data_IF_887019364370
#
_entry.id   IF_887019364370
#
_cell.length_a   1.000
_cell.length_b   1.000
_cell.length_c   1.000
_cell.angle_alpha   90.00
_cell.angle_beta   90.00
_cell.angle_gamma   90.00
#
_symmetry.space_group_name_H-M   'P 1'
#
loop_
_entity.id
_entity.type
_entity.pdbx_description
1 polymer ?
#
# COMPACT_ATOMS: atom_id res chain seq x y z
N UNK A 1 -20.50 4.71 -12.96
CA UNK A 1 -20.29 4.92 -11.76
C UNK A 1 -20.51 6.36 -10.55
N UNK A 2 -20.16 7.35 -11.44
CA UNK A 2 -20.97 8.80 -10.71
C UNK A 2 -19.53 9.35 -10.36
N UNK A 3 -18.54 8.68 -9.26
CA UNK A 3 -17.28 8.53 -9.14
C UNK A 3 -15.81 8.51 -9.72
N UNK A 4 -15.38 9.78 -9.19
CA UNK A 4 -14.50 10.29 -10.06
C UNK A 4 -13.44 10.66 -8.90
N UNK A 5 -11.86 9.91 -9.67
CA UNK A 5 -10.67 10.15 -8.76
C UNK A 5 -10.79 11.60 -7.93
N UNK A 6 -10.71 12.24 -7.47
CA UNK A 6 -10.24 13.65 -6.63
C UNK A 6 -8.49 13.34 -6.70
N UNK A 7 -7.84 14.41 -7.67
CA UNK A 7 -6.44 14.55 -7.50
C UNK A 7 -5.77 15.05 -6.13
N UNK A 8 -4.87 13.92 -5.59
CA UNK A 8 -4.13 14.81 -4.45
C UNK A 8 -2.75 15.27 -4.76
N UNK A 9 -2.44 16.34 -4.08
CA UNK A 9 -1.15 16.88 -3.93
C UNK A 9 -0.46 15.76 -3.25
N UNK A 10 0.77 15.60 -4.38
CA UNK A 10 1.81 14.52 -4.24
C UNK A 10 2.95 15.18 -2.88
N UNK A 11 2.90 16.24 -2.51
CA UNK A 11 3.35 16.91 -1.29
C UNK A 11 2.59 17.06 -0.42
N UNK A 12 1.19 16.60 0.06
CA UNK A 12 0.49 16.60 0.74
C UNK A 12 1.04 15.66 2.31
N UNK A 13 1.05 16.49 3.55
CA UNK A 13 1.29 15.47 4.34
C UNK A 13 0.78 14.51 5.21
N UNK A 14 -0.52 14.85 4.60
CA UNK A 14 -2.17 13.65 4.99
C UNK A 14 -1.38 12.37 4.17
N UNK A 15 -1.78 11.62 5.67
CA UNK A 15 -1.55 9.81 5.70
C UNK A 15 -2.09 9.57 4.14
N UNK A 16 -1.62 8.30 3.84
CA UNK A 16 -1.56 7.83 2.23
C UNK A 16 -2.35 6.96 2.22
N UNK A 17 -3.74 6.38 1.62
CA UNK A 17 -4.35 5.19 2.11
C UNK A 17 -4.04 4.26 0.95
N UNK A 18 -3.75 3.28 0.72
CA UNK A 18 -3.84 2.05 -0.23
C UNK A 18 -5.46 1.00 -0.15
N UNK A 19 -6.05 0.91 -1.31
CA UNK A 19 -7.25 0.13 -0.92
C UNK A 19 -6.75 -0.97 -1.29
N UNK A 20 -7.27 -2.36 -0.48
CA UNK A 20 -6.68 -3.41 -0.54
C UNK A 20 -7.66 -4.21 -1.45
N UNK A 21 -9.11 -3.88 -2.04
CA UNK A 21 -10.36 -4.79 -2.21
C UNK A 21 -10.08 -5.18 -3.55
N UNK A 22 -9.27 -4.91 -4.30
CA UNK A 22 -9.24 -5.45 -5.64
C UNK A 22 -7.64 -6.48 -5.67
N UNK A 23 -7.94 -7.90 -5.02
CA UNK A 23 -7.38 -8.66 -4.85
C UNK A 23 -7.79 -10.12 -5.36
N UNK A 24 -7.14 -10.78 -5.33
CA UNK A 24 -7.09 -12.10 -5.97
C UNK A 24 -7.28 -13.40 -4.79
N UNK A 25 -7.04 -13.18 -3.91
CA UNK A 25 -8.09 -14.13 -2.66
C UNK A 25 -9.35 -14.21 -2.88
N UNK A 26 -10.09 -12.67 -3.20
CA UNK A 26 -11.61 -12.88 -3.25
C UNK A 26 -12.19 -13.27 -4.11
N UNK A 27 -12.94 -14.21 -4.32
CA UNK A 27 -13.66 -14.96 -5.03
C UNK A 27 -14.71 -14.62 -6.42
N UNK A 28 -14.70 -13.20 -5.90
CA UNK A 28 -15.86 -12.13 -6.88
C UNK A 28 -14.87 -11.58 -7.56
N UNK A 29 -13.61 -11.55 -7.45
CA UNK A 29 -12.52 -10.55 -7.94
C UNK A 29 -11.39 -11.54 -8.78
N UNK A 30 -10.94 -13.03 -8.14
CA UNK A 30 -10.80 -13.67 -8.91
C UNK A 30 -11.25 -14.31 -10.23
N UNK A 31 -12.94 -14.54 -10.16
CA UNK A 31 -13.64 -14.85 -11.23
C UNK A 31 -13.46 -13.59 -12.23
N UNK A 32 -13.48 -12.49 -11.63
CA UNK A 32 -13.54 -11.36 -12.97
C UNK A 32 -12.65 -11.64 -13.31
N UNK A 33 -10.84 -11.35 -12.74
CA UNK A 33 -10.20 -11.73 -13.32
C UNK A 33 -9.70 -12.76 -14.54
N UNK A 34 -10.40 -13.47 -13.86
CA UNK A 34 -10.20 -14.88 -15.21
C UNK A 34 -10.76 -15.07 -16.07
N UNK A 35 -11.64 -14.26 -17.04
CA UNK A 35 -13.16 -14.28 -16.95
C UNK A 35 -12.88 -12.82 -18.00
N UNK A 36 -11.65 -11.91 -17.69
CA UNK A 36 -11.90 -9.98 -17.98
C UNK A 36 -12.71 -9.46 -17.91
N UNK A 37 -13.88 -10.11 -17.02
CA UNK A 37 -14.91 -9.21 -16.52
C UNK A 37 -14.86 -7.81 -15.96
N UNK A 38 -14.91 -6.72 -16.44
CA UNK A 38 -14.66 -5.25 -15.78
C UNK A 38 -15.60 -4.97 -14.70
N UNK A 39 -16.77 -5.32 -14.40
CA UNK A 39 -17.86 -5.04 -13.69
C UNK A 39 -17.70 -5.11 -12.18
N UNK A 40 -17.10 -6.29 -11.68
CA UNK A 40 -16.67 -5.95 -10.46
C UNK A 40 -15.41 -5.57 -9.67
N UNK A 41 -14.71 -5.44 -10.79
CA UNK A 41 -13.54 -4.70 -10.63
C UNK A 41 -13.16 -3.58 -10.48
N UNK A 42 -14.60 -2.63 -11.37
CA UNK A 42 -15.05 -1.67 -11.28
C UNK A 42 -15.69 -0.81 -10.29
N UNK A 43 -16.47 -1.80 -9.90
CA UNK A 43 -17.37 -1.71 -8.25
C UNK A 43 -16.44 -1.61 -7.67
N UNK A 44 -15.50 -2.31 -7.05
CA UNK A 44 -14.82 -2.26 -6.18
C UNK A 44 -14.20 -0.97 -6.32
N UNK A 45 -13.24 -0.61 -7.29
CA UNK A 45 -12.46 1.03 -7.55
C UNK A 45 -13.70 1.73 -7.06
N UNK A 46 -14.77 1.98 -7.71
CA UNK A 46 -15.48 2.86 -7.34
C UNK A 46 -16.00 3.10 -6.22
N UNK A 47 -15.79 1.90 -5.22
CA UNK A 47 -16.15 1.94 -3.54
C UNK A 47 -15.45 2.41 -2.74
N UNK A 48 -13.98 2.01 -3.40
CA UNK A 48 -12.74 2.47 -3.08
C UNK A 48 -12.13 3.83 -2.49
N UNK A 49 -12.74 4.15 -4.15
CA UNK A 49 -12.14 5.74 -3.55
C UNK A 49 -12.95 6.59 -3.43
N UNK A 50 -14.60 6.60 -3.24
CA UNK A 50 -15.55 7.18 -2.83
C UNK A 50 -15.11 6.63 -1.49
N UNK A 51 -14.84 6.08 -0.77
CA UNK A 51 -14.01 6.05 0.87
C UNK A 51 -13.07 6.75 0.98
N UNK A 52 -12.50 7.11 0.04
CA UNK A 52 -11.31 8.34 -0.25
C UNK A 52 -9.66 7.55 0.15
N UNK A 53 -9.76 6.16 -0.55
CA UNK A 53 -8.39 5.27 -1.70
C UNK A 53 -7.84 6.74 -1.95
N UNK A 54 -6.85 6.89 -1.45
CA UNK A 54 -5.19 8.01 -2.37
C UNK A 54 -4.99 6.66 -3.57
N UNK A 55 -4.37 5.85 -3.25
CA UNK A 55 -3.79 4.72 -4.21
C UNK A 55 -4.74 3.46 -4.31
N UNK A 56 -5.19 2.71 -5.15
CA UNK A 56 -6.19 0.96 -5.13
C UNK A 56 -4.77 -0.12 -5.31
N UNK A 57 -4.53 -0.31 -4.64
CA UNK A 57 -3.92 -1.84 -4.72
C UNK A 57 -4.44 -3.05 -5.44
N UNK A 58 -3.65 -3.73 -7.13
CA UNK A 58 -3.90 -4.16 -7.95
C UNK A 58 -3.47 -5.81 -7.40
N UNK A 59 -3.60 -6.75 -6.31
CA UNK A 59 -3.64 -7.95 -6.17
C UNK A 59 -3.69 -8.73 -7.11
N UNK A 60 -2.94 -9.33 -8.22
CA UNK A 60 -3.41 -10.18 -9.31
C UNK A 60 -3.23 -11.62 -9.33
N UNK A 61 -2.09 -11.95 -7.70
CA UNK A 61 -1.62 -13.53 -7.50
C UNK A 61 -0.64 -13.66 -8.30
N UNK A 62 0.16 -14.70 -8.29
CA UNK A 62 1.43 -15.17 -9.04
C UNK A 62 1.28 -14.63 -10.84
N UNK A 63 -0.11 -15.24 -11.11
CA UNK A 63 -0.42 -14.92 -12.37
C UNK A 63 0.81 -15.22 -13.45
N UNK A 64 1.05 -17.26 -13.39
CA UNK A 64 2.31 -16.95 -14.02
C UNK A 64 2.33 -16.94 -15.39
N UNK A 65 1.09 -17.82 -16.02
CA UNK A 65 1.00 -17.74 -17.53
C UNK A 65 0.49 -16.33 -18.31
N UNK A 66 -0.44 -15.57 -17.67
CA UNK A 66 -1.01 -14.31 -18.38
C UNK A 66 -0.92 -12.88 -17.67
N UNK A 67 -0.06 -12.93 -16.69
CA UNK A 67 0.37 -11.97 -15.71
C UNK A 67 0.55 -10.77 -15.98
N UNK A 68 1.34 -10.15 -17.72
CA UNK A 68 1.71 -9.11 -18.50
C UNK A 68 0.20 -8.70 -19.42
N UNK A 69 -0.51 -9.38 -19.60
CA UNK A 69 -1.85 -9.18 -19.93
C UNK A 69 -2.96 -8.64 -19.00
N UNK A 70 -2.98 -9.90 -18.37
CA UNK A 70 -3.45 -9.29 -16.71
C UNK A 70 -3.31 -8.14 -16.20
N UNK A 71 -2.32 -7.59 -15.83
CA UNK A 71 -1.84 -6.27 -15.24
C UNK A 71 -1.90 -5.21 -16.10
N UNK A 72 -1.68 -5.45 -17.42
CA UNK A 72 -1.82 -4.10 -18.52
C UNK A 72 -3.70 -3.67 -18.84
N UNK A 73 -4.40 -4.71 -19.23
CA UNK A 73 -5.71 -4.89 -18.61
C UNK A 73 -6.34 -3.80 -17.66
N UNK A 74 -6.22 -4.98 -15.69
CA UNK A 74 -6.26 -4.14 -14.69
C UNK A 74 -5.97 -2.12 -14.65
N UNK A 75 -4.85 -2.14 -15.55
CA UNK A 75 -4.45 -0.74 -15.57
C UNK A 75 -4.80 0.25 -15.64
N UNK A 76 -5.22 -0.16 -17.18
CA UNK A 76 -5.96 0.56 -18.39
C UNK A 76 -7.10 0.59 -18.30
N UNK A 77 -8.13 -0.71 -17.36
CA UNK A 77 -9.50 -0.40 -17.11
C UNK A 77 -9.63 0.73 -16.25
N UNK A 78 -8.55 0.59 -15.02
CA UNK A 78 -8.82 1.35 -13.90
C UNK A 78 -8.53 2.92 -14.00
N UNK A 79 -6.90 3.10 -14.47
CA UNK A 79 -7.20 4.48 -14.70
C UNK A 79 -8.07 5.17 -16.13
N UNK A 80 -8.88 4.43 -17.24
CA UNK A 80 -9.86 5.11 -17.78
C UNK A 80 -10.77 5.06 -17.57
N UNK A 81 -11.67 4.62 -16.35
CA UNK A 81 -12.56 4.88 -15.78
C UNK A 81 -12.66 5.50 -14.73
N UNK A 82 -11.34 6.09 -14.02
CA UNK A 82 -11.08 6.78 -12.70
C UNK A 82 -9.98 7.99 -12.64
N UNK A 83 -10.15 8.76 -13.74
CA UNK A 83 -9.38 9.79 -13.88
C UNK A 83 -7.67 9.35 -13.64
N UNK A 84 -6.89 8.20 -14.36
CA UNK A 84 -6.08 8.04 -13.86
C UNK A 84 -5.60 7.70 -12.10
N UNK A 85 -6.22 7.30 -11.66
CA UNK A 85 -6.40 6.73 -10.29
C UNK A 85 -5.21 6.13 -9.92
N UNK A 86 -4.12 6.44 -9.25
CA UNK A 86 -2.71 5.93 -8.69
C UNK A 86 -2.43 4.49 -8.07
N UNK A 87 -2.09 3.66 -8.79
CA UNK A 87 -2.31 2.31 -8.46
C UNK A 87 -1.14 1.49 -7.46
N UNK A 88 -1.64 0.49 -6.48
CA UNK A 88 0.25 -0.60 -6.11
C UNK A 88 -0.44 -1.62 -7.35
N UNK A 89 0.51 -2.22 -8.02
CA UNK A 89 0.90 -3.14 -8.78
C UNK A 89 1.63 -4.39 -7.86
N UNK A 90 0.27 -5.08 -7.10
CA UNK A 90 0.98 -6.31 -6.36
C UNK A 90 0.75 -7.41 -7.34
N UNK A 91 2.27 -7.95 -7.25
CA UNK A 91 2.47 -9.13 -7.52
C UNK A 91 3.70 -9.72 -7.74
N UNK A 92 3.79 -11.28 -6.90
CA UNK A 92 5.32 -11.85 -7.32
C UNK A 92 6.20 -12.27 -8.52
N UNK A 93 5.10 -11.38 -9.63
CA UNK A 93 5.36 -11.49 -11.10
C UNK A 93 6.10 -10.33 -12.00
N UNK A 94 7.52 -10.06 -11.79
CA UNK A 94 8.15 -8.96 -12.13
C UNK A 94 8.00 -8.36 -13.73
N UNK A 95 7.54 -9.64 -14.48
CA UNK A 95 7.07 -8.91 -15.90
C UNK A 95 5.95 -8.63 -16.03
N UNK A 96 4.89 -9.09 -15.17
CA UNK A 96 3.27 -8.49 -14.70
C UNK A 96 3.32 -7.03 -14.45
N UNK A 97 4.50 -6.82 -13.71
CA UNK A 97 4.59 -4.59 -12.86
C UNK A 97 4.92 -4.07 -13.64
N UNK A 98 6.37 -4.61 -15.10
CA UNK A 98 6.80 -3.95 -15.92
C UNK A 98 5.69 -3.80 -16.85
N UNK A 99 4.77 -4.93 -17.31
CA UNK A 99 3.68 -5.09 -18.43
C UNK A 99 2.62 -3.67 -18.28
N UNK A 100 2.68 -3.52 -16.77
CA UNK A 100 1.13 -2.74 -16.24
C UNK A 100 1.94 -0.97 -16.32
N UNK A 101 3.10 -0.96 -16.07
CA UNK A 101 3.95 0.51 -15.75
C UNK A 101 3.77 0.88 -17.22
N UNK A 102 4.24 0.12 -18.21
CA UNK A 102 4.12 0.07 -19.24
C UNK A 102 3.25 1.38 -20.04
N UNK A 103 2.00 0.88 -19.63
CA UNK A 103 0.63 1.71 -19.87
C UNK A 103 0.27 2.61 -19.24
N UNK A 104 0.84 2.97 -17.70
CA UNK A 104 0.09 4.06 -16.66
C UNK A 104 0.51 5.20 -17.02
N UNK A 105 -0.93 5.60 -16.72
CA UNK A 105 -0.87 7.03 -16.76
C UNK A 105 -0.22 7.95 -15.30
N UNK A 106 0.35 8.61 -15.23
CA UNK A 106 1.26 9.14 -14.50
C UNK A 106 1.15 10.64 -13.49
N UNK A 107 -0.22 11.37 -14.18
CA UNK A 107 -0.99 12.05 -14.07
C UNK A 107 -1.31 12.39 -12.53
N UNK A 108 -1.50 11.29 -11.70
CA UNK A 108 -2.33 11.70 -10.64
C UNK A 108 -1.03 10.73 -9.50
N UNK A 109 0.01 9.98 -9.91
CA UNK A 109 0.63 9.69 -9.10
C UNK A 109 1.46 8.32 -9.73
N UNK A 110 3.06 8.05 -9.15
CA UNK A 110 3.94 7.33 -9.48
C UNK A 110 3.23 5.84 -9.61
N UNK A 111 3.53 5.08 -10.71
CA UNK A 111 3.41 3.48 -10.24
C UNK A 111 4.02 3.19 -8.46
N UNK A 112 3.33 2.22 -7.60
CA UNK A 112 4.18 1.41 -7.08
C UNK A 112 4.05 0.15 -6.98
N UNK A 113 5.39 -0.53 -7.22
CA UNK A 113 6.05 -1.70 -7.22
C UNK A 113 5.39 -2.47 -5.86
N UNK A 114 4.85 -3.59 -5.37
CA UNK A 114 4.39 -4.09 -4.85
C UNK A 114 4.68 -5.61 -4.99
N UNK A 115 6.14 -6.24 -4.34
CA UNK A 115 7.15 -5.39 -3.54
C UNK A 115 8.40 -6.06 -3.37
N UNK A 116 9.47 -5.38 -2.85
CA UNK A 116 10.46 -5.84 -2.92
C UNK A 116 10.99 -6.39 -1.43
N UNK A 117 12.18 -7.23 -1.58
CA UNK A 117 12.35 -7.49 -0.04
C UNK A 117 14.55 -7.77 -0.11
N UNK A 118 15.04 -7.80 0.56
CA UNK A 118 16.06 -7.86 1.20
C UNK A 118 17.07 -8.98 0.64
N UNK A 119 16.02 -9.57 0.34
CA UNK A 119 16.50 -11.24 -0.35
C UNK A 119 16.22 -11.19 -1.85
N UNK A 120 15.52 -12.67 -2.01
CA UNK A 120 15.02 -13.08 -3.00
C UNK A 120 14.29 -12.21 -4.59
N UNK A 121 13.61 -10.82 -4.07
CA UNK A 121 13.01 -10.08 -4.56
C UNK A 121 13.92 -8.70 -4.60
N UNK A 122 15.10 -8.45 -4.51
CA UNK A 122 15.48 -7.14 -4.36
C UNK A 122 15.92 -6.38 -5.69
N UNK A 123 16.03 -7.58 -6.72
CA UNK A 123 15.73 -6.69 -8.17
C UNK A 123 14.64 -6.07 -8.31
N UNK A 124 13.63 -5.64 -7.43
CA UNK A 124 12.62 -5.24 -7.99
C UNK A 124 12.44 -3.65 -7.32
N UNK A 125 13.68 -3.60 -6.64
CA UNK A 125 13.97 -1.88 -6.42
C UNK A 125 14.43 -1.90 -7.97
N UNK A 126 15.54 -2.49 -8.26
CA UNK A 126 15.96 -2.04 -10.06
C UNK A 126 14.61 -1.43 -11.13
N UNK A 127 13.62 -2.52 -10.76
CA UNK A 127 12.81 -2.47 -11.10
C UNK A 127 11.98 -0.79 -11.53
N UNK A 128 11.58 -0.84 -9.73
CA UNK A 128 10.97 0.49 -9.41
C UNK A 128 12.03 1.62 -10.03
N UNK A 129 13.63 1.60 -9.58
CA UNK A 129 14.30 2.76 -10.37
C UNK A 129 14.31 2.96 -11.32
N UNK A 130 14.45 1.74 -12.72
CA UNK A 130 14.60 2.00 -13.73
C UNK A 130 13.35 2.81 -14.56
N UNK A 131 11.67 2.55 -13.59
CA UNK A 131 10.60 3.29 -14.34
C UNK A 131 10.22 4.49 -13.51
N UNK A 132 11.14 4.99 -12.92
CA UNK A 132 10.47 5.86 -11.57
C UNK A 132 9.47 5.80 -11.00
N UNK A 133 9.51 4.70 -10.37
CA UNK A 133 8.54 4.28 -9.60
C UNK A 133 8.73 4.04 -8.13
N UNK A 134 7.49 4.21 -7.38
CA UNK A 134 7.93 4.26 -5.61
C UNK A 134 7.60 2.27 -5.70
N UNK A 135 8.84 2.31 -4.78
CA UNK A 135 9.33 0.89 -4.19
C UNK A 135 8.79 0.29 -2.51
N UNK A 136 7.85 -0.20 -2.87
CA UNK A 136 7.55 -0.71 -1.23
C UNK A 136 8.67 -2.04 -1.11
N UNK A 137 9.15 -1.86 0.16
CA UNK A 137 11.01 -2.15 0.63
C UNK A 137 10.54 -3.05 1.78
N UNK A 138 9.99 -4.49 1.97
CA UNK A 138 9.49 -5.65 2.96
C UNK A 138 10.92 -5.38 3.76
N UNK A 139 11.23 -4.64 4.76
CA UNK A 139 12.08 -4.76 5.92
C UNK A 139 12.26 -6.64 6.71
N UNK A 140 12.65 -7.28 5.40
CA UNK A 140 12.94 -8.72 5.73
C UNK A 140 13.39 -9.52 4.38
N UNK A 141 14.08 -10.56 4.40
CA UNK A 141 14.58 -11.14 3.87
C UNK A 141 13.16 -12.48 3.22
N UNK A 142 14.11 -13.82 3.17
CA UNK A 142 13.36 -15.13 3.39
C UNK A 142 12.54 -15.52 4.12
N UNK A 143 12.14 -14.22 4.91
CA UNK A 143 11.17 -14.92 6.40
C UNK A 143 11.03 -13.65 7.17
N UNK A 144 10.46 -14.02 8.33
CA UNK A 144 9.87 -12.59 9.25
C UNK A 144 11.11 -12.12 10.13
N UNK A 145 12.10 -11.22 10.18
CA UNK A 145 13.13 -10.52 10.80
C UNK A 145 12.66 -10.31 12.25
N UNK A 146 13.90 -10.81 13.09
CA UNK A 146 14.31 -11.83 14.15
C UNK A 146 13.64 -10.17 15.14
N UNK A 147 14.37 -9.23 14.60
CA UNK A 147 14.39 -7.89 15.81
C UNK A 147 14.56 -6.59 15.12
N UNK A 148 14.32 -5.48 15.40
CA UNK A 148 14.45 -4.38 14.40
C UNK A 148 15.77 -4.44 14.21
N UNK A 149 17.01 -5.00 14.73
CA UNK A 149 18.42 -4.46 14.61
C UNK A 149 17.94 -5.12 13.08
N UNK A 150 17.85 -6.30 13.04
CA UNK A 150 17.40 -7.03 11.73
C UNK A 150 16.62 -5.96 10.44
N UNK A 151 15.20 -5.87 11.01
CA UNK A 151 15.15 -4.72 10.24
C UNK A 151 15.42 -3.56 9.70
N UNK A 152 16.02 -2.70 10.31
CA UNK A 152 17.06 -1.42 10.07
C UNK A 152 18.19 -2.28 8.73
N UNK A 153 18.88 -3.10 9.42
CA UNK A 153 19.86 -3.63 8.60
C UNK A 153 18.86 -3.85 7.01
N UNK A 154 18.16 -5.00 7.24
CA UNK A 154 17.38 -5.11 5.77
C UNK A 154 16.46 -3.42 5.20
N UNK A 155 16.59 -2.55 5.97
CA UNK A 155 16.21 -1.35 5.65
C UNK A 155 16.88 -0.33 4.56
N UNK A 156 18.53 -0.28 5.60
CA UNK A 156 19.76 0.46 4.98
C UNK A 156 20.47 -0.25 4.02
N UNK A 157 20.42 -2.23 3.49
CA UNK A 157 20.65 -2.56 2.72
C UNK A 157 19.65 -2.61 0.91
N UNK A 158 18.22 -2.13 1.44
CA UNK A 158 17.33 -1.59 0.26
C UNK A 158 17.52 -0.46 -0.15
N UNK A 159 17.95 0.48 1.10
CA UNK A 159 18.18 2.08 0.77
C UNK A 159 19.24 2.22 -0.19
N UNK A 160 20.31 2.06 0.59
CA UNK A 160 21.86 1.79 -0.30
C UNK A 160 21.72 1.57 -1.83
N UNK A 161 20.53 0.08 -2.00
CA UNK A 161 20.35 -0.14 -3.56
C UNK A 161 19.65 0.90 -3.87
N UNK A 162 18.74 1.19 -3.98
CA UNK A 162 18.08 2.76 -4.66
C UNK A 162 18.39 3.67 -4.90
N UNK A 163 19.27 3.62 -3.90
CA UNK A 163 20.30 5.18 -4.05
C UNK A 163 21.14 4.89 -5.02
N UNK A 164 22.06 4.04 -4.95
CA UNK A 164 23.06 3.82 -5.83
C UNK A 164 21.87 3.51 -7.52
N UNK A 165 20.96 3.20 -7.28
CA UNK A 165 20.45 3.67 -9.10
C UNK A 165 19.67 4.69 -9.37
N UNK A 166 19.90 5.62 -8.08
CA UNK A 166 19.65 7.10 -8.43
C UNK A 166 17.85 7.49 -8.15
N UNK A 167 17.09 6.42 -7.35
CA UNK A 167 15.88 6.65 -6.65
C UNK A 167 16.07 7.47 -5.62
N UNK A 168 15.44 8.87 -5.38
CA UNK A 168 14.89 9.10 -4.20
C UNK A 168 14.81 8.11 -2.78
N UNK A 169 15.07 8.96 -1.60
CA UNK A 169 14.65 8.26 -0.47
C UNK A 169 13.01 8.14 0.08
N UNK A 170 12.54 9.15 -1.11
CA UNK A 170 11.61 9.17 -0.90
C UNK A 170 10.50 8.47 -1.25
N UNK A 171 10.86 7.42 -2.41
CA UNK A 171 10.16 6.81 -2.97
C UNK A 171 10.27 4.99 -3.17
N UNK A 172 11.18 5.26 -1.89
CA UNK A 172 11.31 3.67 -0.85
C UNK A 172 10.24 3.73 0.67
N UNK A 173 9.22 2.87 0.03
CA UNK A 173 8.45 2.68 0.98
C UNK A 173 8.88 1.75 2.25
N UNK A 174 9.41 1.94 3.15
CA UNK A 174 9.88 0.57 4.43
C UNK A 174 8.16 -0.03 4.99
N UNK A 175 8.47 -1.18 4.67
CA UNK A 175 7.50 -2.04 5.53
C UNK A 175 8.03 -3.13 6.42
N UNK A 176 7.79 -3.13 7.71
CA UNK A 176 8.36 -3.65 8.89
C UNK A 176 7.83 -5.02 9.13
N UNK A 177 6.84 -5.30 8.02
CA UNK A 177 6.08 -6.32 7.93
C UNK A 177 4.78 -6.41 9.49
N UNK A 178 3.59 -5.91 8.93
CA UNK A 178 2.80 -6.11 9.69
C UNK A 178 2.36 -7.66 10.48
N UNK A 179 2.92 -7.78 11.45
CA UNK A 179 1.93 -9.36 12.51
C UNK A 179 0.92 -9.43 12.46
N UNK A 180 0.45 -11.03 12.10
CA UNK A 180 -0.60 -10.94 12.94
C UNK A 180 -0.78 -10.95 14.30
N UNK A 181 -1.43 -10.96 14.65
CA UNK A 181 -2.14 -10.27 16.43
C UNK A 181 -1.90 -11.61 16.90
N UNK A 182 -3.00 -12.80 16.73
CA UNK A 182 -3.37 -13.55 16.96
C UNK A 182 -1.96 -14.71 16.97
N UNK A 183 -1.57 -14.96 18.04
CA UNK A 183 -0.16 -15.80 17.80
C UNK A 183 1.34 -14.87 17.78
N UNK A 184 1.41 -13.86 17.45
CA UNK A 184 2.51 -12.64 17.53
C UNK A 184 2.06 -11.83 18.21
N UNK A 185 1.37 -11.88 19.48
CA UNK A 185 0.98 -10.21 20.35
C UNK A 185 2.09 -9.82 21.00
N UNK A 186 3.53 -10.61 21.25
CA UNK A 186 4.52 -9.91 21.70
C UNK A 186 5.32 -9.06 20.62
N UNK A 187 5.24 -9.24 19.50
CA UNK A 187 6.03 -8.54 18.41
C UNK A 187 4.97 -7.14 18.12
N UNK A 188 4.11 -6.80 18.65
CA UNK A 188 2.99 -5.82 17.82
C UNK A 188 3.77 -4.48 18.11
N UNK A 189 4.27 -4.07 19.60
CA UNK A 189 5.18 -3.10 19.89
C UNK A 189 6.78 -3.41 18.74
N UNK A 190 7.25 -4.29 18.50
CA UNK A 190 8.46 -4.16 17.64
C UNK A 190 7.83 -3.52 16.55
N UNK A 191 6.92 -3.85 15.98
CA UNK A 191 6.40 -3.44 14.60
C UNK A 191 6.46 -1.83 14.94
N UNK A 192 5.55 -1.41 15.58
CA UNK A 192 5.35 0.31 16.62
C UNK A 192 6.82 0.94 16.15
N UNK A 193 7.94 0.13 16.47
CA UNK A 193 8.98 0.79 17.45
C UNK A 193 9.87 0.90 16.10
N UNK A 194 10.03 -0.40 15.21
CA UNK A 194 10.56 -0.30 14.17
C UNK A 194 9.88 0.86 12.71
N UNK A 195 8.73 1.50 13.03
CA UNK A 195 8.04 2.54 11.97
C UNK A 195 8.66 3.85 12.42
N UNK A 196 9.08 3.78 14.03
CA UNK A 196 9.73 4.63 14.71
C UNK A 196 11.38 5.04 13.71
N UNK A 197 11.86 3.87 14.10
CA UNK A 197 13.16 3.97 13.52
C UNK A 197 13.34 4.67 12.47
N UNK A 198 12.79 4.25 11.36
CA UNK A 198 11.93 5.20 10.33
C UNK A 198 11.87 6.25 9.84
N UNK A 199 11.05 6.54 11.02
CA UNK A 199 10.94 7.83 11.51
C UNK A 199 11.86 8.89 11.32
N UNK A 200 12.28 8.43 12.22
CA UNK A 200 13.51 9.00 13.15
C UNK A 200 15.20 9.22 11.97
N UNK A 201 15.13 8.36 10.99
CA UNK A 201 15.77 8.61 10.33
C UNK A 201 15.19 9.30 9.05
N UNK A 202 14.13 9.95 8.26
CA UNK A 202 12.88 10.85 7.68
C UNK A 202 13.04 9.66 6.94
N UNK A 203 12.59 8.61 6.56
CA UNK A 203 12.52 7.90 5.83
C UNK A 203 10.67 7.22 5.99
N UNK A 204 10.61 6.86 4.39
CA UNK A 204 8.97 6.85 4.60
C UNK A 204 8.86 5.25 5.04
N UNK A 205 7.52 5.25 5.23
CA UNK A 205 6.77 3.45 6.01
C UNK A 205 5.48 3.41 5.62
N UNK A 206 4.87 2.15 5.19
CA UNK A 206 4.17 1.77 4.69
C UNK A 206 3.88 0.37 5.18
N UNK A 207 2.84 -0.65 5.05
CA UNK A 207 2.70 -2.11 5.33
C UNK A 207 0.98 -2.58 5.08
N UNK A 208 0.76 -3.60 5.10
CA UNK A 208 -0.40 -4.30 5.11
C UNK A 208 -1.34 -4.70 6.42
N UNK A 209 -1.82 -2.74 7.39
CA UNK A 209 -2.12 -3.07 8.70
C UNK A 209 -3.47 -3.99 8.37
N UNK A 210 -4.09 -4.68 7.69
CA UNK A 210 -4.80 -5.54 7.62
C UNK A 210 -4.45 -7.00 7.74
N UNK A 211 -3.14 -7.08 7.89
CA UNK A 211 -2.37 -8.34 8.45
C UNK A 211 -2.50 -8.94 9.64
N UNK A 212 -2.69 -7.33 10.93
CA UNK A 212 -3.13 -7.39 12.50
C UNK A 212 -3.15 -8.24 12.56
N UNK A 213 -4.91 -7.80 12.63
CA UNK A 213 -6.18 -8.31 12.55
C UNK A 213 -7.01 -9.80 12.03
N UNK A 214 -5.98 -10.44 11.33
CA UNK A 214 -6.49 -11.76 10.36
C UNK A 214 -6.55 -12.80 11.35
N UNK A 215 -7.70 -13.62 10.86
CA UNK A 215 -8.75 -14.52 11.57
C UNK A 215 -9.18 -14.25 13.08
N UNK A 216 -9.37 -12.80 12.98
CA UNK A 216 -9.91 -12.18 14.45
C UNK A 216 -11.90 -12.01 13.97
N UNK A 217 -12.33 -12.19 14.91
CA UNK A 217 -13.76 -11.83 14.61
C UNK A 217 -14.16 -10.44 13.43
N UNK A 218 -15.02 -10.94 12.81
CA UNK A 218 -15.04 -9.50 11.55
C UNK A 218 -15.23 -8.54 12.33
N UNK A 219 -16.39 -8.81 13.53
CA UNK A 219 -16.84 -6.99 14.28
C UNK A 219 -15.82 -6.51 15.37
N UNK A 220 -14.31 -7.32 15.49
CA UNK A 220 -13.34 -6.72 16.12
C UNK A 220 -12.46 -6.13 15.25
N UNK A 221 -12.08 -6.53 14.08
CA UNK A 221 -11.17 -6.44 13.24
C UNK A 221 -11.65 -5.04 12.81
N UNK A 222 -12.23 -4.35 12.63
CA UNK A 222 -12.19 -2.83 12.31
C UNK A 222 -11.85 -1.50 14.06
N UNK A 223 -11.85 -1.88 15.26
CA UNK A 223 -11.50 -2.11 16.10
C UNK A 223 -9.81 -1.72 16.49
N UNK A 224 -9.43 -3.01 16.28
CA UNK A 224 -7.92 -3.31 16.49
C UNK A 224 -7.33 -2.92 15.51
N UNK A 225 -7.67 -1.77 13.77
CA UNK A 225 -7.17 -1.66 12.96
C UNK A 225 -6.70 -0.33 13.30
N UNK A 226 -8.22 0.45 13.13
CA UNK A 226 -8.57 1.97 13.71
C UNK A 226 -7.70 2.37 15.28
N UNK A 227 -7.03 1.38 16.00
CA UNK A 227 -6.41 1.22 17.24
C UNK A 227 -4.66 1.60 16.69
N UNK A 228 -4.52 0.17 16.13
CA UNK A 228 -3.38 0.39 15.43
C UNK A 228 -2.55 1.60 14.80
N UNK A 229 -3.71 1.47 13.38
CA UNK A 229 -3.44 2.44 12.53
C UNK A 229 -2.79 4.15 13.48
N UNK A 230 -3.47 4.01 14.60
CA UNK A 230 -3.52 5.62 15.22
C UNK A 230 -2.28 5.46 16.14
N UNK A 231 -1.40 4.07 16.71
CA UNK A 231 0.06 3.90 17.37
C UNK A 231 0.48 4.10 15.89
N UNK A 232 0.64 3.74 14.56
CA UNK A 232 1.56 3.84 14.07
C UNK A 232 1.92 5.43 12.99
N UNK A 233 0.64 6.09 13.29
CA UNK A 233 0.76 7.64 12.70
C UNK A 233 1.46 8.21 13.44
N UNK A 234 1.23 7.96 14.94
CA UNK A 234 1.89 8.45 15.97
C UNK A 234 3.26 8.18 15.88
N UNK A 235 4.26 6.88 15.39
CA UNK A 235 5.43 6.53 15.60
C UNK A 235 5.77 7.14 14.00
N UNK A 236 5.09 7.36 13.12
CA UNK A 236 5.54 8.05 12.14
C UNK A 236 4.91 7.45 10.60
N UNK A 237 4.35 6.69 10.75
CA UNK A 237 3.89 5.78 9.45
C UNK A 237 3.17 6.61 8.86
N UNK A 238 3.56 6.95 7.25
CA UNK A 238 3.44 7.82 6.44
C UNK A 238 2.15 7.13 5.64
N UNK A 239 2.11 5.81 5.41
CA UNK A 239 0.58 5.27 4.48
C UNK A 239 0.51 3.97 4.93
N UNK A 240 -0.47 3.34 4.66
CA UNK A 240 -0.97 1.66 4.58
C UNK A 240 -1.94 1.13 3.81
N UNK A 241 -1.55 -0.04 3.74
CA UNK A 241 -2.20 -0.69 2.30
C UNK A 241 -4.05 -1.52 3.72
N UNK A 242 -4.70 -0.98 3.47
CA UNK A 242 -5.91 -0.75 4.22
C UNK A 242 -7.44 -1.18 3.33
N UNK A 243 -8.47 -1.61 4.18
CA UNK A 243 -10.17 -1.45 3.52
C UNK A 243 -9.86 0.02 4.27
N UNK A 244 -10.55 1.04 2.83
CA UNK A 244 -11.34 1.99 2.64
C UNK A 244 -12.15 1.98 2.98
N UNK A 245 -13.02 0.50 2.89
CA UNK A 245 -14.40 0.67 3.79
C UNK A 245 -14.64 0.67 4.89
N UNK A 246 -13.87 0.28 5.33
CA UNK A 246 -13.94 0.46 6.97
C UNK A 246 -14.10 1.97 7.92
N UNK A 247 -15.25 2.55 8.19
CA UNK A 247 -15.65 3.62 8.47
C UNK A 247 -14.88 4.42 9.58
N UNK A 248 -14.81 2.89 10.05
CA UNK A 248 -14.10 3.52 11.83
C UNK A 248 -12.69 3.61 11.64
N UNK A 249 -12.03 2.89 10.60
CA UNK A 249 -10.94 3.11 10.29
C UNK A 249 -10.45 4.71 9.59
N UNK A 250 -10.97 4.76 9.07
CA UNK A 250 -11.55 5.49 7.54
C UNK A 250 -11.55 6.95 8.64
N UNK A 251 -12.25 7.10 9.58
CA UNK A 251 -12.70 8.16 10.50
C UNK A 251 -11.43 8.58 11.56
N UNK A 252 -10.64 7.70 11.77
CA UNK A 252 -9.28 7.45 12.71
C UNK A 252 -8.35 8.15 11.97
N UNK A 253 -8.45 7.31 10.60
CA UNK A 253 -7.31 8.42 9.75
C UNK A 253 -7.09 9.82 9.58
N UNK A 254 -8.47 10.15 9.72
CA UNK A 254 -8.55 11.62 9.05
C UNK A 254 -8.43 12.88 10.25
N UNK A 255 -9.18 11.85 11.73
CA UNK A 255 -8.49 12.66 13.22
C UNK A 255 -7.16 12.36 13.10
N UNK A 256 -6.33 11.28 12.94
CA UNK A 256 -5.00 11.46 13.19
C UNK A 256 -4.70 12.70 12.53
N UNK A 257 -5.05 13.00 11.02
CA UNK A 257 -4.33 13.92 10.52
C UNK A 257 -4.41 15.06 11.01
N UNK A 258 -5.70 15.72 11.48
CA UNK A 258 -6.25 16.53 11.93
C UNK A 258 -5.23 17.35 13.58
N UNK A 259 -5.01 16.32 13.98
CA UNK A 259 -3.91 16.13 15.56
C UNK A 259 -2.84 16.18 15.33
N UNK A 260 -1.95 15.41 13.81
CA UNK A 260 -0.54 16.06 13.31
C UNK A 260 -0.76 17.03 12.68
N UNK A 261 -1.76 18.06 12.71
CA UNK A 261 -1.78 19.46 11.99
C UNK A 261 -1.33 19.15 10.55
N UNK A 262 -1.61 17.63 9.84
CA UNK A 262 -1.65 17.77 8.36
C UNK A 262 -2.75 18.20 7.48
N UNK A 263 -3.88 18.61 8.26
CA UNK A 263 -5.11 19.16 7.56
C UNK A 263 -5.46 20.23 8.70
N UNK A 264 -6.13 21.34 8.12
CA UNK A 264 -6.96 22.52 8.97
C UNK A 264 -8.42 21.77 9.37
N UNK A 265 -8.62 22.00 10.78
CA UNK A 265 -9.76 21.80 11.72
C UNK A 265 -10.86 21.95 10.67
N UNK A 266 -11.87 21.43 10.81
CA UNK A 266 -13.10 22.11 10.50
C UNK A 266 -14.34 21.05 10.80
N UNK A 267 -15.36 21.62 11.51
CA UNK A 267 -16.41 20.39 11.92
C UNK A 267 -17.02 19.47 10.93
N UNK A 268 -16.83 19.74 9.81
CA UNK A 268 -16.80 18.89 8.65
C UNK A 268 -15.66 18.64 8.09
N UNK A 269 -14.27 17.57 8.91
CA UNK A 269 -13.22 17.17 8.12
C UNK A 269 -13.55 16.36 8.10
N UNK A 270 -14.35 15.28 8.41
CA UNK A 270 -14.79 13.80 7.87
C UNK A 270 -15.19 13.65 6.58
N UNK A 271 -16.11 14.82 6.45
CA UNK A 271 -16.42 15.12 4.94
C UNK A 271 -15.43 15.29 3.56
N UNK A 272 -14.30 15.59 4.04
CA UNK A 272 -13.22 16.14 3.27
C UNK A 272 -12.74 14.56 2.62
#
# INVERSE_FOLDING_TARGET
MGVSYKQRDPESPKFVTIGERIHCISPVIREAMNTMNPEPILKRAAEQIKAGATYLDVNIGPAESNGPELMTWAVKLLQENFNNVPLALDTANKRAIEAGIKVYNRTNGKPIVNSADAGSRISYIDLAAANDAICIALCSADGIAKDNEERMMHCHHMLERGLSLGMEATDLWFDPLFLVVKGMQDKQMDVLNAIKLFSDEGLKSTGGLSNNSNGAPKNVRPIMDSALVAMAMMQGLTSAIVNPNDLRLMETIKSCDIFKNNELYSDSYLDA
#
